data_IF_576763849736
#
_entry.id   IF_576763849736
#
_cell.length_a   1.000
_cell.length_b   1.000
_cell.length_c   1.000
_cell.angle_alpha   90.00
_cell.angle_beta   90.00
_cell.angle_gamma   90.00
#
_symmetry.space_group_name_H-M   'P 1'
#
loop_
_entity.id
_entity.type
_entity.pdbx_description
1 polymer ?
#
# COMPACT_ATOMS: atom_id res chain seq x y z
N UNK A 1 19.37 -6.77 11.04
CA UNK A 1 18.42 -6.37 10.94
C UNK A 1 17.79 -7.38 9.45
N UNK A 2 16.66 -7.98 9.26
CA UNK A 2 16.30 -9.15 8.44
C UNK A 2 15.46 -7.96 7.25
N UNK A 3 14.38 -7.43 7.54
CA UNK A 3 13.70 -6.38 6.88
C UNK A 3 13.13 -4.99 7.19
N UNK A 4 12.47 -4.25 6.77
CA UNK A 4 12.27 -2.89 6.98
C UNK A 4 10.63 -2.79 6.57
N UNK A 5 9.56 -1.94 7.64
CA UNK A 5 8.57 -2.16 7.43
C UNK A 5 8.53 -0.33 7.15
N UNK A 6 7.78 -0.29 6.09
CA UNK A 6 7.71 1.30 5.52
C UNK A 6 6.01 1.90 5.81
N UNK A 7 5.71 2.68 6.50
CA UNK A 7 4.60 3.70 7.03
C UNK A 7 4.35 4.92 6.45
N UNK A 8 5.88 5.32 6.02
CA UNK A 8 6.03 6.70 5.82
C UNK A 8 4.54 7.40 4.96
N UNK A 9 4.87 8.82 5.54
CA UNK A 9 3.49 9.76 4.63
C UNK A 9 4.03 11.18 5.30
N UNK A 10 4.93 11.87 4.16
CA UNK A 10 5.02 13.23 4.30
C UNK A 10 3.93 14.35 4.73
N UNK A 11 2.55 14.13 5.18
CA UNK A 11 1.90 14.60 5.61
C UNK A 11 0.73 14.87 4.90
N UNK A 12 -0.53 14.55 5.49
CA UNK A 12 -1.77 15.02 4.58
C UNK A 12 -2.08 16.13 4.33
N UNK A 13 -1.25 17.37 5.11
CA UNK A 13 -1.54 18.63 4.59
C UNK A 13 -0.76 19.16 4.00
N UNK A 14 0.32 18.59 4.13
CA UNK A 14 2.00 19.49 3.11
C UNK A 14 0.97 19.37 1.82
N UNK A 15 1.27 20.24 1.17
CA UNK A 15 0.74 20.86 -0.03
C UNK A 15 1.65 20.22 -1.27
N UNK A 16 2.97 19.74 -1.13
CA UNK A 16 3.79 19.42 -1.90
C UNK A 16 3.76 17.39 -1.53
N UNK A 17 2.53 16.84 -1.09
CA UNK A 17 2.71 15.81 -0.33
C UNK A 17 2.84 14.53 -1.91
N UNK A 18 2.20 15.04 -3.10
CA UNK A 18 2.60 14.25 -4.08
C UNK A 18 3.92 14.18 -4.23
N UNK A 19 5.07 15.27 -4.47
CA UNK A 19 6.12 15.19 -4.52
C UNK A 19 7.38 14.62 -3.84
N UNK A 20 7.00 14.79 -2.57
CA UNK A 20 7.51 14.56 -1.20
C UNK A 20 7.33 13.01 -1.20
N UNK A 21 6.05 12.49 -1.22
CA UNK A 21 5.83 10.70 -1.44
C UNK A 21 6.82 10.20 -2.48
N UNK A 22 6.83 10.77 -3.57
CA UNK A 22 7.79 10.05 -4.72
C UNK A 22 9.21 10.25 -4.24
N UNK A 23 9.78 11.33 -3.79
CA UNK A 23 11.69 11.59 -3.17
C UNK A 23 11.44 10.62 -2.09
N UNK A 24 11.04 11.08 -1.08
CA UNK A 24 10.74 10.12 0.41
C UNK A 24 11.05 8.25 -0.04
N UNK A 25 10.66 7.81 -1.08
CA UNK A 25 10.23 6.46 -1.18
C UNK A 25 11.44 6.61 -2.08
N UNK A 26 11.87 7.02 -3.43
CA UNK A 26 13.27 7.08 -4.03
C UNK A 26 14.27 6.80 -2.83
N UNK A 27 14.31 7.72 -2.05
CA UNK A 27 15.40 7.74 -0.55
C UNK A 27 15.20 6.62 0.51
N UNK A 28 14.27 6.23 0.80
CA UNK A 28 13.91 4.66 1.52
C UNK A 28 14.36 3.59 0.52
N UNK A 29 14.23 3.14 -1.02
CA UNK A 29 15.02 2.38 -1.13
C UNK A 29 16.37 2.38 -1.48
N UNK A 30 16.64 3.62 -1.53
CA UNK A 30 18.45 3.38 -1.69
C UNK A 30 18.82 3.41 -0.68
N UNK A 31 18.62 4.18 1.04
CA UNK A 31 19.03 3.67 2.10
C UNK A 31 18.78 2.16 2.20
N UNK A 32 17.79 1.50 2.49
CA UNK A 32 17.72 -0.68 2.22
C UNK A 32 18.76 -1.09 1.84
N UNK A 33 19.09 -0.28 0.27
CA UNK A 33 19.97 -1.14 -0.73
C UNK A 33 21.23 -0.86 0.15
N UNK A 34 21.70 1.02 0.54
CA UNK A 34 22.74 0.63 1.21
C UNK A 34 23.08 -0.25 2.68
N UNK A 35 21.76 -0.15 3.24
CA UNK A 35 21.83 -0.89 4.30
C UNK A 35 22.21 -2.70 3.96
N UNK A 36 21.94 -3.31 3.20
CA UNK A 36 22.47 -4.53 2.51
C UNK A 36 21.22 -5.38 2.86
N UNK A 37 19.66 -4.36 3.29
CA UNK A 37 18.92 -5.30 3.77
C UNK A 37 17.93 -5.62 2.34
N UNK A 38 17.65 -6.82 1.95
CA UNK A 38 16.56 -7.44 0.62
C UNK A 38 15.21 -7.41 1.07
N UNK A 39 14.86 -7.22 2.15
CA UNK A 39 13.14 -7.59 2.69
C UNK A 39 12.52 -6.17 2.94
N UNK A 40 11.97 -5.24 1.95
CA UNK A 40 10.85 -4.05 2.17
C UNK A 40 9.72 -4.05 2.11
N UNK A 41 9.11 -4.16 3.05
CA UNK A 41 7.17 -4.28 3.26
C UNK A 41 6.82 -2.93 2.93
N UNK A 42 5.79 -2.30 2.24
CA UNK A 42 5.32 -1.19 2.28
C UNK A 42 4.49 -1.14 2.87
N UNK A 43 3.67 -0.07 3.86
CA UNK A 43 2.22 0.05 4.02
C UNK A 43 1.54 1.21 2.89
N UNK A 44 0.74 0.74 1.69
CA UNK A 44 0.57 1.04 1.05
C UNK A 44 -0.89 1.43 0.90
N UNK A 45 -1.67 2.25 -0.46
CA UNK A 45 -2.98 2.82 -0.35
C UNK A 45 -3.80 1.97 -1.57
N UNK A 46 -5.00 2.14 -1.10
CA UNK A 46 -5.93 2.04 -2.34
C UNK A 46 -6.12 2.07 -3.37
N UNK A 47 -5.46 3.56 -3.52
CA UNK A 47 -5.78 3.90 -4.67
C UNK A 47 -5.32 3.04 -6.19
N UNK A 48 -4.37 2.68 -6.01
CA UNK A 48 -3.64 1.55 -7.21
C UNK A 48 -4.34 0.43 -7.42
N UNK A 49 -5.45 -0.02 -6.95
CA UNK A 49 -6.22 -1.26 -6.96
C UNK A 49 -7.31 -0.28 -7.91
N UNK A 50 -7.51 -1.85 -9.07
CA UNK A 50 -8.95 -1.98 -9.73
C UNK A 50 -10.10 -1.91 -9.48
N UNK A 51 -10.98 -0.67 -10.18
CA UNK A 51 -12.64 -0.85 -9.77
C UNK A 51 -13.44 -1.56 -10.49
N UNK A 52 -12.86 -1.41 -12.12
CA UNK A 52 -13.42 -1.92 -13.39
C UNK A 52 -12.04 -2.36 -13.92
N UNK A 53 -12.21 -2.82 -14.94
CA UNK A 53 -10.79 -3.56 -16.29
C UNK A 53 -10.36 -1.87 -16.44
N UNK A 54 -8.97 -1.92 -16.58
CA UNK A 54 -8.24 -0.38 -17.07
C UNK A 54 -8.50 0.88 -15.60
N UNK A 55 -9.61 0.69 -14.63
CA UNK A 55 -10.32 1.74 -14.17
C UNK A 55 -9.79 1.52 -12.65
N UNK A 56 -8.23 2.00 -12.46
CA UNK A 56 -7.85 2.39 -11.05
C UNK A 56 -8.73 3.54 -10.19
N UNK A 57 -8.79 3.01 -8.84
CA UNK A 57 -9.54 3.95 -7.50
C UNK A 57 -9.18 5.45 -7.79
N UNK A 58 -8.24 5.96 -7.90
CA UNK A 58 -7.29 6.79 -8.24
C UNK A 58 -7.54 7.24 -9.40
N UNK A 59 -8.10 6.94 -10.33
CA UNK A 59 -8.61 7.75 -11.52
C UNK A 59 -9.95 7.79 -11.70
N UNK A 60 -11.05 6.86 -10.22
CA UNK A 60 -12.04 7.26 -10.79
C UNK A 60 -12.96 8.57 -10.67
N UNK A 61 -12.66 9.58 -9.97
CA UNK A 61 -12.93 10.75 -9.27
C UNK A 61 -13.76 10.76 -8.15
N UNK A 62 -13.69 9.02 -7.75
CA UNK A 62 -14.45 9.20 -5.94
C UNK A 62 -12.93 9.58 -5.00
N UNK A 63 -12.25 9.99 -5.08
CA UNK A 63 -11.18 9.98 -4.28
C UNK A 63 -11.71 11.36 -3.85
N UNK A 64 -11.80 12.01 -2.60
CA UNK A 64 -11.72 13.40 -2.40
C UNK A 64 -10.38 14.52 -2.44
N UNK A 65 -10.89 15.71 -2.97
CA UNK A 65 -9.84 16.63 -3.68
C UNK A 65 -8.68 16.56 -2.76
N UNK A 66 -9.04 16.72 -1.59
CA UNK A 66 -7.99 16.88 -0.56
C UNK A 66 -7.32 16.05 -0.24
N UNK A 67 -7.75 14.73 -0.64
CA UNK A 67 -6.56 13.56 -0.51
C UNK A 67 -6.15 12.91 -1.79
N UNK A 68 -6.37 13.48 -2.99
CA UNK A 68 -6.32 13.04 -4.33
C UNK A 68 -4.84 12.51 -4.64
N UNK A 69 -3.59 14.18 -4.39
CA UNK A 69 -2.32 14.18 -4.34
C UNK A 69 -1.58 13.33 -3.97
N UNK A 70 -2.02 12.41 -1.72
CA UNK A 70 -1.65 11.81 -1.55
C UNK A 70 -1.88 10.03 -1.64
N UNK A 71 -3.30 10.35 -2.32
CA UNK A 71 -3.51 9.13 -2.71
C UNK A 71 -2.63 8.77 -4.05
N UNK A 72 -2.41 9.88 -5.14
CA UNK A 72 -1.64 9.63 -6.47
C UNK A 72 -0.52 9.64 -6.24
N UNK A 73 0.50 9.85 -5.28
CA UNK A 73 1.45 9.72 -5.12
C UNK A 73 2.15 8.80 -4.84
N UNK A 74 0.83 7.85 -3.93
CA UNK A 74 1.67 6.36 -3.20
C UNK A 74 0.92 5.56 -4.58
N UNK A 75 0.47 5.41 -5.27
CA UNK A 75 -0.29 4.93 -6.76
C UNK A 75 1.08 4.84 -7.59
N UNK A 76 1.63 6.14 -7.27
CA UNK A 76 2.69 6.28 -8.34
C UNK A 76 4.08 5.87 -8.02
N UNK A 77 4.28 5.51 -6.73
CA UNK A 77 5.85 4.93 -6.11
C UNK A 77 5.28 3.64 -6.53
N UNK A 78 3.94 2.62 -6.23
CA UNK A 78 4.18 1.48 -6.81
C UNK A 78 4.39 1.36 -8.55
N UNK A 79 3.78 2.09 -9.22
CA UNK A 79 4.07 2.07 -10.76
C UNK A 79 5.40 2.04 -11.12
N UNK A 80 6.32 3.28 -10.29
CA UNK A 80 6.88 4.18 -11.53
C UNK A 80 8.65 3.33 -10.11
N UNK A 81 8.11 3.27 -8.88
CA UNK A 81 9.02 3.20 -8.38
C UNK A 81 9.35 1.35 -8.41
N UNK A 82 8.46 1.05 -7.68
CA UNK A 82 8.51 -0.37 -7.03
C UNK A 82 8.00 -1.80 -8.07
N UNK A 83 7.88 -1.08 -9.35
CA UNK A 83 7.22 -2.05 -10.44
C UNK A 83 8.57 -2.60 -11.26
N UNK A 84 9.54 -1.42 -11.63
CA UNK A 84 11.09 -1.99 -12.17
C UNK A 84 11.68 -2.18 -11.14
N UNK A 85 11.76 -1.96 -9.70
CA UNK A 85 12.93 -2.43 -8.72
C UNK A 85 13.35 -3.81 -8.61
N UNK A 86 14.38 -4.10 -9.02
CA UNK A 86 14.23 -5.38 -9.60
C UNK A 86 15.84 -6.44 -8.02
N UNK A 87 16.47 -5.26 -7.39
CA UNK A 87 17.02 -5.52 -6.64
C UNK A 87 16.48 -6.20 -4.85
N UNK A 88 15.04 -5.37 -4.67
CA UNK A 88 14.84 -5.59 -3.56
C UNK A 88 13.50 -6.44 -3.40
N UNK A 89 13.53 -7.50 -2.08
CA UNK A 89 12.32 -8.03 -1.97
C UNK A 89 11.29 -7.22 -1.52
N UNK A 90 10.48 -6.79 -2.22
CA UNK A 90 9.68 -5.43 -1.90
C UNK A 90 7.94 -6.27 -1.85
N UNK A 91 7.50 -5.41 -1.01
CA UNK A 91 6.06 -5.70 -1.21
C UNK A 91 5.08 -4.53 -0.49
N UNK A 92 3.89 -4.82 -1.48
CA UNK A 92 3.24 -3.45 -1.48
C UNK A 92 1.88 -3.75 -0.73
N UNK A 93 1.45 -3.55 0.54
CA UNK A 93 0.56 -4.54 0.74
C UNK A 93 -0.88 -2.96 0.93
N UNK A 94 -1.60 -3.15 -0.41
CA UNK A 94 -2.82 -2.10 -0.21
C UNK A 94 -4.06 -2.02 0.73
N UNK A 95 -4.39 -1.34 1.71
CA UNK A 95 -5.13 -1.65 2.28
C UNK A 95 -6.71 -1.69 1.84
N UNK A 96 -7.71 -1.72 1.89
CA UNK A 96 -9.28 -1.67 0.90
C UNK A 96 -9.35 -0.19 1.16
N UNK A 97 -10.24 0.51 0.87
CA UNK A 97 -10.88 1.95 0.81
C UNK A 97 -10.79 2.03 2.01
N UNK A 98 -11.53 1.36 2.95
CA UNK A 98 -11.82 2.59 4.15
C UNK A 98 -10.92 1.37 5.12
N UNK A 99 -9.86 2.38 5.90
CA UNK A 99 -9.05 1.74 6.89
C UNK A 99 -8.87 2.55 8.12
N UNK A 100 -9.89 2.09 8.74
CA UNK A 100 -10.18 2.83 10.42
C UNK A 100 -9.84 1.53 11.46
N UNK A 101 -9.62 2.56 12.75
CA UNK A 101 -9.46 1.43 14.10
C UNK A 101 -10.88 0.86 13.87
N UNK A 102 -10.53 -0.75 14.43
CA UNK A 102 -11.82 -1.36 14.67
C UNK A 102 -11.42 -2.41 16.05
N UNK A 103 -12.14 -3.85 14.93
CA UNK A 103 -11.46 -4.99 15.85
C UNK A 103 -10.69 -5.71 15.24
N UNK A 104 -9.56 -6.52 16.32
CA UNK A 104 -8.59 -7.55 15.38
C UNK A 104 -9.77 -8.72 15.13
N UNK A 105 -10.08 -9.33 13.90
CA UNK A 105 -10.86 -10.50 13.90
C UNK A 105 -9.63 -11.49 13.79
N UNK A 106 -8.64 -11.19 12.87
CA UNK A 106 -7.69 -12.43 12.50
C UNK A 106 -8.30 -13.23 10.97
N UNK A 107 -9.55 -12.50 10.36
CA UNK A 107 -10.48 -13.24 9.68
C UNK A 107 -10.41 -12.30 8.28
N UNK A 108 -9.94 -12.00 7.33
CA UNK A 108 -9.59 -11.32 5.92
C UNK A 108 -9.80 -11.77 4.87
N UNK A 109 -10.14 -11.26 3.52
CA UNK A 109 -9.92 -12.10 2.48
C UNK A 109 -8.45 -11.49 1.95
N UNK A 110 -7.55 -12.06 1.68
CA UNK A 110 -6.19 -11.73 0.43
C UNK A 110 -6.76 -11.73 -1.17
N UNK A 111 -6.07 -10.20 -1.66
CA UNK A 111 -6.53 -10.09 -3.01
C UNK A 111 -5.08 -9.49 -3.61
N UNK A 112 -5.27 -9.05 -5.44
CA UNK A 112 -4.02 -8.74 -5.49
C UNK A 112 -4.12 -7.40 -5.92
N UNK A 113 -4.50 -6.77 -7.30
CA UNK A 113 -4.72 -6.09 -7.83
C UNK A 113 -5.98 -5.01 -8.02
N UNK A 114 -7.34 -6.12 -7.46
CA UNK A 114 -8.75 -5.69 -7.45
C UNK A 114 -8.88 -4.96 -5.55
N UNK A 115 -9.86 -4.13 -6.14
CA UNK A 115 -10.22 -3.75 -4.85
C UNK A 115 -11.59 -4.68 -4.15
N UNK A 116 -11.56 -5.25 -2.97
CA UNK A 116 -11.98 -5.69 -2.42
C UNK A 116 -13.11 -5.29 -1.87
N UNK A 117 -14.57 -6.13 -2.08
CA UNK A 117 -15.74 -5.69 -1.43
C UNK A 117 -16.71 -6.48 -0.93
N UNK A 118 -17.08 -6.59 0.07
CA UNK A 118 -18.19 -6.96 0.88
C UNK A 118 -19.55 -7.00 -0.38
N UNK A 119 -20.38 -7.92 0.33
CA UNK A 119 -21.69 -7.76 -0.02
C UNK A 119 -22.52 -6.78 -0.46
N UNK A 120 -22.21 -5.72 0.15
CA UNK A 120 -22.52 -4.56 0.22
C UNK A 120 -22.20 -3.68 -0.88
N UNK A 121 -21.22 -4.23 -1.06
CA UNK A 121 -20.44 -3.41 -2.15
C UNK A 121 -19.39 -2.29 -1.48
N UNK A 122 -19.16 -2.45 0.39
CA UNK A 122 -18.25 -1.75 0.91
C UNK A 122 -16.96 -2.25 0.68
N UNK A 123 -15.94 -1.26 0.97
CA UNK A 123 -14.81 -1.67 0.67
C UNK A 123 -14.08 -1.48 2.04
N UNK A 124 -13.46 -2.25 3.03
CA UNK A 124 -13.10 -1.83 4.58
C UNK A 124 -12.26 -2.95 5.11
N UNK A 125 -11.48 -2.33 5.80
CA UNK A 125 -10.61 -3.32 6.91
C UNK A 125 -10.07 -2.87 7.98
N UNK A 126 -10.17 -3.16 8.73
CA UNK A 126 -9.98 -2.68 10.74
C UNK A 126 -7.89 -2.20 10.28
N UNK A 127 -7.87 -1.14 11.21
CA UNK A 127 -6.12 -1.22 11.22
C UNK A 127 -5.16 -2.28 11.68
N UNK A 128 -6.39 -3.01 12.97
CA UNK A 128 -5.64 -3.86 13.32
C UNK A 128 -5.76 -5.05 12.86
N UNK A 129 -6.68 -5.47 11.49
CA UNK A 129 -6.59 -6.74 10.89
C UNK A 129 -5.58 -6.75 9.55
N UNK A 130 -5.58 -4.89 9.28
CA UNK A 130 -4.25 -4.54 8.43
C UNK A 130 -2.79 -4.79 8.67
N UNK A 131 -2.79 -4.88 10.63
CA UNK A 131 -1.01 -4.54 10.66
C UNK A 131 -1.36 -6.17 10.94
N UNK A 132 -1.93 -7.10 11.16
CA UNK A 132 -1.82 -8.36 11.58
C UNK A 132 -1.71 -9.18 9.96
N UNK A 133 -2.47 -8.81 8.81
CA UNK A 133 -1.44 -9.25 7.14
C UNK A 133 -0.42 -8.45 6.90
N UNK A 134 0.13 -7.52 7.66
CA UNK A 134 1.56 -7.01 7.16
C UNK A 134 2.54 -8.01 8.40
N UNK A 135 2.38 -8.35 9.48
CA UNK A 135 2.47 -9.19 10.14
C UNK A 135 3.00 -10.75 9.52
N UNK A 136 2.33 -11.21 9.20
CA UNK A 136 2.03 -12.15 8.42
C UNK A 136 2.71 -12.37 7.23
N UNK A 137 2.65 -11.26 6.81
CA UNK A 137 3.56 -11.19 5.63
C UNK A 137 5.45 -11.48 5.94
N UNK A 138 5.40 -10.65 6.93
CA UNK A 138 6.60 -10.62 7.65
C UNK A 138 6.96 -11.54 7.72
N UNK A 139 6.36 -12.35 8.99
CA UNK A 139 6.74 -13.80 9.11
C UNK A 139 6.98 -15.18 8.08
N UNK A 140 6.11 -15.06 7.25
CA UNK A 140 5.71 -16.10 6.24
C UNK A 140 5.67 -15.35 5.25
N UNK A 141 6.64 -14.67 4.35
CA UNK A 141 6.94 -14.21 3.01
C UNK A 141 6.06 -15.04 2.24
N UNK A 142 4.92 -14.44 1.54
CA UNK A 142 3.76 -15.22 0.93
C UNK A 142 3.83 -14.77 -0.89
N UNK A 143 4.60 -13.09 -0.50
CA UNK A 143 4.85 -11.76 -2.14
C UNK A 143 6.00 -11.82 -1.90
N UNK A 144 6.27 -11.54 -3.42
CA UNK A 144 7.99 -10.91 -3.74
C UNK A 144 7.82 -10.41 -4.77
N UNK A 145 8.38 -8.86 -4.90
CA UNK A 145 8.19 -8.37 -5.69
C UNK A 145 6.60 -8.31 -6.36
N UNK A 146 5.37 -7.61 -5.35
CA UNK A 146 4.39 -7.65 -5.89
C UNK A 146 3.75 -6.66 -5.17
N UNK A 147 2.58 -5.90 -5.20
CA UNK A 147 1.19 -5.99 -4.40
C UNK A 147 0.43 -6.64 -3.85
N UNK A 148 -0.24 -6.67 -2.92
CA UNK A 148 -1.70 -7.07 -2.89
C UNK A 148 -2.68 -6.77 -1.54
N UNK A 149 -3.39 -6.91 -1.48
CA UNK A 149 -4.74 -6.48 -1.11
C UNK A 149 -5.31 -6.93 0.19
N UNK A 150 -6.05 -6.90 1.09
CA UNK A 150 -6.70 -7.06 1.54
C UNK A 150 -8.30 -6.82 2.43
N UNK A 151 -9.02 -7.36 2.93
CA UNK A 151 -10.39 -6.83 3.24
C UNK A 151 -11.45 -7.83 3.75
N UNK A 152 -12.40 -7.04 3.76
CA UNK A 152 -13.75 -8.24 4.40
C UNK A 152 -14.58 -8.48 3.41
#
# INVERSE_FOLDING_TARGET
>A
MDAVISSYNPGWKNPDIYQDTLSGYRSILQGVKEAKINRLLIVGGAGRLYIAPGLRLVDSGEIPEQLLNGVKGLADVYTQLLQPEKELDWVFLSPSASLVPGQRTGIFRIGKDELLTDAKGESHISTEDFAVAMLNELEHPGHHREGFTVGY
#
